data_IF_095346324932
#
_entry.id   IF_095346324932
#
_cell.length_a   1.000
_cell.length_b   1.000
_cell.length_c   1.000
_cell.angle_alpha   90.00
_cell.angle_beta   90.00
_cell.angle_gamma   90.00
#
_symmetry.space_group_name_H-M   'P 1'
#
loop_
_entity.id
_entity.type
_entity.pdbx_description
1 polymer ?
#
# COMPACT_ATOMS: atom_id res chain seq x y z
N UNK A 1 3.95 -5.10 -17.77
CA UNK A 1 3.31 -6.05 -16.54
C UNK A 1 1.98 -5.40 -16.12
N UNK A 2 1.39 -6.28 -15.76
CA UNK A 2 -0.31 -6.04 -14.89
C UNK A 2 0.34 -5.43 -13.76
N UNK A 3 -0.82 -5.19 -13.13
CA UNK A 3 -0.77 -4.31 -12.27
C UNK A 3 -2.24 -3.42 -12.09
N UNK A 4 -2.16 -3.77 -10.76
CA UNK A 4 -4.07 -3.37 -9.97
C UNK A 4 -4.45 -2.08 -9.76
N UNK A 5 -5.25 -1.23 -10.08
CA UNK A 5 -5.18 0.19 -10.32
C UNK A 5 -6.71 0.30 -9.71
N UNK A 6 -6.53 1.71 -8.78
CA UNK A 6 -7.88 1.95 -8.36
C UNK A 6 -8.01 3.48 -8.83
N UNK A 7 -8.90 3.85 -9.41
CA UNK A 7 -9.52 5.01 -10.00
C UNK A 7 -10.09 6.09 -8.72
N UNK A 8 -9.74 6.88 -8.15
CA UNK A 8 -10.53 7.42 -6.82
C UNK A 8 -11.60 8.64 -7.24
N UNK A 9 -12.08 8.88 -8.50
CA UNK A 9 -12.17 9.65 -9.25
C UNK A 9 -13.64 9.15 -9.81
N UNK A 10 -14.00 8.09 -10.14
CA UNK A 10 -14.93 7.04 -10.98
C UNK A 10 -15.26 5.75 -9.90
N UNK A 11 -14.03 5.97 -8.97
CA UNK A 11 -14.06 4.07 -8.42
C UNK A 11 -14.01 3.03 -8.87
N UNK A 12 -13.43 2.73 -10.19
CA UNK A 12 -12.84 1.46 -10.73
C UNK A 12 -11.70 1.30 -10.57
N UNK A 13 -11.90 0.03 -10.19
CA UNK A 13 -11.03 -0.86 -9.75
C UNK A 13 -10.46 -1.72 -11.64
N UNK A 14 -9.52 -1.60 -11.90
CA UNK A 14 -8.84 -2.08 -13.11
C UNK A 14 -7.82 -2.69 -13.04
N UNK A 15 -7.59 -4.09 -14.18
CA UNK A 15 -6.05 -4.87 -14.32
C UNK A 15 -5.63 -4.07 -15.23
N UNK A 16 -4.13 -3.02 -15.20
CA UNK A 16 -3.88 -2.34 -16.28
C UNK A 16 -2.22 -3.20 -16.81
N UNK A 17 -2.27 -2.76 -18.21
CA UNK A 17 -0.82 -3.38 -18.64
C UNK A 17 0.19 -1.54 -18.60
N UNK A 18 1.15 -2.02 -18.08
CA UNK A 18 2.14 -0.95 -17.67
C UNK A 18 3.72 -0.88 -17.54
N UNK A 19 4.20 -0.28 -18.23
CA UNK A 19 6.13 -0.33 -18.72
C UNK A 19 6.56 -1.14 -16.91
N UNK A 20 7.41 -2.02 -17.43
CA UNK A 20 8.12 -2.65 -16.41
C UNK A 20 8.97 -1.34 -15.65
N UNK A 21 9.11 -1.46 -14.06
CA UNK A 21 9.93 -0.10 -13.36
C UNK A 21 11.04 -0.75 -13.69
N UNK A 22 12.03 -0.04 -13.80
CA UNK A 22 13.58 -0.13 -14.21
C UNK A 22 14.05 -0.34 -12.84
N UNK A 23 15.52 -1.02 -12.68
CA UNK A 23 16.41 -0.97 -11.69
C UNK A 23 16.39 0.09 -11.36
N UNK A 24 17.02 0.60 -9.66
CA UNK A 24 17.27 1.75 -9.58
C UNK A 24 17.79 1.62 -8.41
N UNK A 25 19.18 2.27 -7.79
CA UNK A 25 20.54 2.29 -6.30
C UNK A 25 19.55 2.28 -5.54
N UNK A 26 19.71 1.98 -4.06
CA UNK A 26 19.04 1.69 -3.34
C UNK A 26 17.27 0.81 -3.29
N UNK A 27 17.21 0.60 -4.02
CA UNK A 27 16.00 -0.62 -4.45
C UNK A 27 15.93 -1.94 -5.10
N UNK A 28 15.09 -2.82 -4.95
CA UNK A 28 14.88 -3.94 -5.53
C UNK A 28 14.48 -4.03 -6.31
N UNK A 29 14.05 -4.63 -7.23
CA UNK A 29 13.08 -5.23 -8.47
C UNK A 29 13.16 -6.63 -7.75
N UNK A 30 11.55 -6.98 -7.92
CA UNK A 30 10.96 -8.21 -7.15
C UNK A 30 9.94 -8.46 -8.35
N UNK A 31 10.48 -9.93 -9.05
CA UNK A 31 8.82 -10.68 -9.87
C UNK A 31 8.30 -11.32 -8.46
N UNK A 32 7.06 -10.27 -8.13
CA UNK A 32 5.91 -11.24 -7.63
C UNK A 32 5.27 -12.27 -8.04
N UNK A 33 5.01 -13.30 -6.74
CA UNK A 33 4.47 -14.73 -7.08
C UNK A 33 3.17 -14.44 -6.05
N UNK A 34 2.84 -13.85 -5.04
CA UNK A 34 1.80 -13.67 -4.10
C UNK A 34 1.83 -12.39 -3.38
N UNK A 35 0.64 -12.06 -3.47
CA UNK A 35 0.24 -10.53 -2.12
C UNK A 35 -0.68 -10.69 -2.04
N UNK A 36 -1.22 -10.66 -0.40
CA UNK A 36 -2.15 -10.17 0.62
C UNK A 36 -2.99 -9.13 0.29
N UNK A 37 -4.07 -9.50 -0.08
CA UNK A 37 -5.35 -8.63 -0.65
C UNK A 37 -5.47 -7.95 1.69
N UNK A 38 -5.12 -6.75 1.64
CA UNK A 38 -5.95 -6.12 3.06
C UNK A 38 -7.13 -5.72 3.00
N UNK A 39 -8.33 -6.48 3.03
CA UNK A 39 -9.76 -6.04 2.90
C UNK A 39 -10.28 -5.14 3.45
N UNK A 40 -9.49 -4.71 4.63
CA UNK A 40 -9.73 -3.24 5.32
C UNK A 40 -9.62 -2.29 5.25
N UNK A 41 -8.46 -2.26 4.44
CA UNK A 41 -7.69 -0.99 3.85
C UNK A 41 -7.82 -1.17 2.32
N UNK A 42 -7.79 -1.89 1.84
CA UNK A 42 -8.26 -1.88 0.30
C UNK A 42 -9.53 -1.70 -0.15
N UNK A 43 -11.04 -1.86 0.74
CA UNK A 43 -12.01 -1.80 0.60
C UNK A 43 -12.49 -0.29 1.32
N UNK A 44 -11.65 0.03 1.92
CA UNK A 44 -11.56 1.46 2.33
C UNK A 44 -11.30 2.49 1.09
N UNK A 45 -10.70 2.32 0.32
CA UNK A 45 -9.71 2.92 -0.66
C UNK A 45 -11.01 2.84 -2.16
N UNK A 46 -11.61 1.36 -2.31
CA UNK A 46 -12.37 1.48 -3.14
C UNK A 46 -13.99 2.29 -2.67
N UNK A 47 -14.31 2.12 -1.67
CA UNK A 47 -15.56 2.82 -1.22
C UNK A 47 -15.59 4.23 -1.16
N UNK A 48 -14.37 4.84 -0.88
CA UNK A 48 -13.58 6.28 -0.57
C UNK A 48 -14.17 6.16 -2.51
N UNK A 49 -13.23 5.94 -3.39
CA UNK A 49 -13.66 6.15 -4.72
C UNK A 49 -15.29 6.32 -4.94
N UNK A 50 -16.18 5.05 -4.91
CA UNK A 50 -17.37 5.01 -5.29
C UNK A 50 -17.96 6.19 -4.89
N UNK A 51 -17.56 6.85 -3.51
CA UNK A 51 -18.29 8.13 -2.81
C UNK A 51 -18.06 8.91 -3.32
N UNK A 52 -19.48 9.86 -3.43
CA UNK A 52 -19.54 11.05 -3.81
C UNK A 52 -19.18 12.67 -3.24
N UNK A 53 -18.91 13.37 -4.31
CA UNK A 53 -18.04 14.58 -3.67
C UNK A 53 -18.29 15.15 -2.58
N UNK A 54 -19.43 15.13 -2.13
CA UNK A 54 -19.50 15.70 -0.84
C UNK A 54 -19.36 14.56 0.36
N UNK A 55 -19.30 12.82 0.29
CA UNK A 55 -18.72 12.12 0.99
C UNK A 55 -17.89 11.93 0.87
N UNK A 56 -16.78 12.25 -0.11
CA UNK A 56 -15.30 12.52 0.18
C UNK A 56 -14.60 13.63 0.72
N UNK A 57 -15.82 14.97 1.03
CA UNK A 57 -15.22 15.86 1.61
C UNK A 57 -15.40 15.77 3.12
N UNK A 58 -16.33 15.15 3.13
CA UNK A 58 -16.35 14.95 4.83
C UNK A 58 -15.53 14.00 5.11
N UNK A 59 -15.55 12.96 4.59
CA UNK A 59 -13.99 12.06 5.13
C UNK A 59 -12.97 12.62 5.36
N UNK A 60 -12.49 13.69 4.28
CA UNK A 60 -11.02 14.61 4.70
C UNK A 60 -11.31 15.58 4.68
N UNK A 61 -11.81 15.96 6.07
CA UNK A 61 -12.35 17.49 6.11
C UNK A 61 -10.57 18.64 6.11
N UNK A 62 -9.54 17.63 6.64
CA UNK A 62 -7.65 18.58 6.31
C UNK A 62 -7.80 19.13 4.85
N UNK A 63 -8.29 18.31 3.75
CA UNK A 63 -8.38 18.22 2.86
C UNK A 63 -9.18 19.50 1.63
N UNK A 64 -9.90 19.54 2.47
CA UNK A 64 -11.39 20.58 1.72
C UNK A 64 -10.68 21.69 2.55
N UNK A 65 -10.05 22.11 3.49
CA UNK A 65 -9.28 23.18 3.93
C UNK A 65 -8.24 23.24 3.16
N UNK A 66 -7.36 22.60 2.85
CA UNK A 66 -6.38 22.31 1.57
C UNK A 66 -7.03 23.18 0.28
N UNK A 67 -7.90 22.32 -0.18
CA UNK A 67 -8.70 23.12 -1.39
C UNK A 67 -9.59 24.61 -1.31
N UNK A 68 -10.16 24.85 0.21
CA UNK A 68 -10.17 25.83 -0.19
C UNK A 68 -9.14 27.18 0.22
N UNK A 69 -8.10 27.16 0.21
CA UNK A 69 -6.76 27.94 0.81
C UNK A 69 -6.78 28.23 -1.07
N UNK A 70 -6.42 26.88 -1.43
CA UNK A 70 -6.46 26.80 -3.25
C UNK A 70 -6.61 27.99 -3.92
N UNK A 71 -8.59 27.75 -3.68
CA UNK A 71 -9.04 28.24 -4.26
C UNK A 71 -9.05 30.35 -3.80
N UNK A 72 -8.68 30.21 -3.03
CA UNK A 72 -7.93 31.68 -2.54
C UNK A 72 -7.04 32.10 -3.25
N UNK A 73 -5.36 31.53 -3.33
CA UNK A 73 -4.97 31.85 -4.35
C UNK A 73 -4.54 31.50 -5.56
N UNK A 74 -5.82 30.41 -6.56
CA UNK A 74 -4.96 30.06 -7.77
C UNK A 74 -7.05 30.25 -8.58
N UNK A 75 -7.39 30.21 -7.89
CA UNK A 75 -9.07 30.12 -8.25
C UNK A 75 -9.99 28.92 -8.17
N UNK A 76 -11.00 29.02 -8.55
CA UNK A 76 -12.06 28.20 -8.56
C UNK A 76 -11.79 26.94 -9.70
N UNK A 77 -11.79 27.51 -11.18
CA UNK A 77 -11.44 26.80 -12.03
C UNK A 77 -10.64 26.08 -11.82
N UNK A 78 -9.13 26.62 -11.97
CA UNK A 78 -7.62 25.93 -11.81
C UNK A 78 -8.00 25.03 -10.63
N UNK A 79 -8.19 25.33 -9.26
CA UNK A 79 -8.43 24.36 -8.58
C UNK A 79 -9.50 23.39 -8.66
N UNK A 80 -10.68 23.24 -9.06
CA UNK A 80 -11.55 22.26 -9.54
C UNK A 80 -11.05 21.11 -10.33
N UNK A 81 -10.10 21.37 -11.59
CA UNK A 81 -9.72 20.99 -12.38
C UNK A 81 -8.20 20.07 -12.03
N UNK A 82 -7.68 20.81 -10.87
CA UNK A 82 -6.20 19.92 -10.14
C UNK A 82 -6.84 18.88 -9.43
N UNK A 83 -7.85 19.24 -8.34
CA UNK A 83 -8.73 18.47 -7.49
C UNK A 83 -9.09 17.18 -8.42
N UNK A 84 -9.83 17.30 -9.90
CA UNK A 84 -10.25 16.55 -10.50
C UNK A 84 -9.21 15.68 -11.04
N UNK A 85 -8.19 15.81 -11.89
CA UNK A 85 -7.55 15.30 -12.22
C UNK A 85 -6.27 14.46 -10.95
N UNK A 86 -6.12 15.04 -10.06
CA UNK A 86 -5.60 14.11 -8.64
C UNK A 86 -6.35 12.78 -8.77
N UNK A 87 -7.87 13.14 -8.05
CA UNK A 87 -8.32 11.94 -8.17
C UNK A 87 -8.59 11.00 -9.22
N UNK A 88 -8.79 11.54 -10.97
CA UNK A 88 -8.84 10.98 -11.69
C UNK A 88 -7.29 9.83 -11.94
N UNK A 89 -6.16 10.41 -11.13
CA UNK A 89 -4.80 9.59 -11.21
C UNK A 89 -4.98 7.82 -10.90
N UNK A 90 -5.10 7.24 -11.39
CA UNK A 90 -4.91 6.01 -10.98
C UNK A 90 -3.73 5.77 -10.31
N UNK A 91 -4.48 4.92 -8.65
CA UNK A 91 -3.49 4.53 -7.49
C UNK A 91 -3.35 3.09 -7.33
N UNK A 92 -2.14 2.52 -7.22
CA UNK A 92 -1.82 1.21 -7.28
C UNK A 92 -2.51 1.08 -6.15
N UNK A 93 -2.92 -0.61 -5.67
CA UNK A 93 -3.66 -1.15 -4.93
C UNK A 93 -2.82 -2.25 -4.21
N UNK A 94 -2.74 -2.53 -2.65
CA UNK A 94 -1.64 -3.36 -2.21
C UNK A 94 -0.43 -2.91 -1.57
N UNK A 95 -0.01 -3.63 -0.71
CA UNK A 95 1.15 -3.29 0.25
C UNK A 95 1.54 -4.36 1.00
N UNK A 96 1.48 -5.73 0.55
CA UNK A 96 1.80 -6.80 0.88
C UNK A 96 2.18 -8.00 -0.29
N UNK A 97 3.49 -7.76 -0.60
CA UNK A 97 3.55 -8.56 -1.80
C UNK A 97 5.74 -9.78 -1.25
N UNK A 98 5.05 -11.00 -2.01
CA UNK A 98 5.72 -11.80 -2.13
C UNK A 98 6.78 -12.37 -3.40
N UNK A 99 7.91 -11.97 -3.91
CA UNK A 99 8.24 -12.71 -4.72
C UNK A 99 10.15 -13.01 -5.00
N UNK A 100 10.46 -12.95 -5.71
CA UNK A 100 12.13 -13.56 -6.07
C UNK A 100 12.38 -12.00 -6.51
N UNK A 101 13.80 -11.80 -6.14
CA UNK A 101 14.67 -10.87 -6.73
C UNK A 101 14.52 -10.95 -8.17
N UNK A 102 14.74 -10.07 -8.93
CA UNK A 102 15.18 -10.35 -10.24
C UNK A 102 16.73 -9.23 -10.50
N UNK A 103 16.77 -7.89 -9.72
CA UNK A 103 17.17 -7.06 -9.58
C UNK A 103 17.47 -6.48 -8.30
N UNK A 104 18.78 -6.81 -7.49
CA UNK A 104 18.82 -5.86 -6.35
C UNK A 104 19.85 -4.90 -6.14
N UNK A 105 20.40 -4.34 -7.20
CA UNK A 105 20.91 -3.64 -7.90
C UNK A 105 22.47 -3.47 -6.36
N UNK A 106 22.34 -2.49 -5.98
CA UNK A 106 23.50 -2.15 -4.85
C UNK A 106 23.25 -2.71 -3.31
N UNK A 107 22.01 -3.55 -2.81
CA UNK A 107 21.52 -3.19 -2.11
C UNK A 107 22.28 -4.22 -1.25
N UNK A 108 22.61 -5.12 -1.72
CA UNK A 108 23.15 -6.52 -1.07
C UNK A 108 22.55 -7.98 -1.15
N UNK A 109 21.47 -7.65 -2.04
CA UNK A 109 20.47 -9.04 -1.66
C UNK A 109 20.65 -9.37 -3.03
N UNK A 110 20.58 -10.73 -3.62
CA UNK A 110 21.49 -11.61 -4.34
C UNK A 110 20.17 -11.87 -6.17
N UNK A 111 20.13 -11.52 -7.14
CA UNK A 111 18.76 -12.03 -7.82
C UNK A 111 18.47 -13.64 -7.31
N UNK A 112 17.41 -13.94 -7.47
CA UNK A 112 16.55 -15.16 -7.05
C UNK A 112 16.17 -15.27 -5.96
N UNK A 113 16.64 -14.30 -4.63
CA UNK A 113 16.37 -14.00 -3.14
C UNK A 113 14.67 -14.26 -3.19
N UNK A 114 14.76 -14.85 -2.02
CA UNK A 114 12.82 -14.92 -1.62
C UNK A 114 12.57 -13.82 -0.38
N UNK A 115 11.85 -12.54 -1.20
CA UNK A 115 11.76 -11.94 -0.58
C UNK A 115 10.20 -11.61 -0.18
N UNK A 116 9.91 -10.98 1.11
CA UNK A 116 8.51 -9.76 1.23
C UNK A 116 8.48 -8.41 1.37
N UNK A 117 7.52 -8.05 0.80
CA UNK A 117 7.77 -6.69 0.59
C UNK A 117 6.54 -5.57 0.99
N UNK A 118 6.57 -4.37 0.94
CA UNK A 118 5.38 -2.96 0.43
C UNK A 118 4.55 -3.47 -0.95
N UNK A 119 5.61 -3.76 -1.91
CA UNK A 119 5.04 -4.29 -3.16
C UNK A 119 3.77 -3.98 -3.43
N UNK A 120 2.94 -3.46 -4.41
CA UNK A 120 1.65 -3.13 -4.75
C UNK A 120 1.54 -4.74 -5.39
N UNK A 121 -0.35 -5.09 -5.71
CA UNK A 121 -0.63 -5.76 -6.59
C UNK A 121 -0.04 -6.15 -7.84
N UNK A 122 0.95 -5.96 -8.30
CA UNK A 122 1.73 -5.89 -9.62
C UNK A 122 2.37 -7.69 -9.78
N UNK A 123 2.98 -7.88 -11.16
CA UNK A 123 3.88 -9.19 -11.77
C UNK A 123 5.47 -8.24 -11.15
N UNK A 124 5.28 -7.14 -11.81
CA UNK A 124 6.76 -6.88 -11.36
C UNK A 124 6.82 -5.46 -9.96
N UNK A 125 7.40 -5.56 -9.12
CA UNK A 125 7.72 -3.88 -8.40
C UNK A 125 8.79 -3.74 -7.81
N UNK A 126 9.00 -2.86 -7.99
CA UNK A 126 10.19 -1.96 -7.45
C UNK A 126 10.05 -1.40 -5.60
N UNK A 127 10.56 -1.34 -4.91
CA UNK A 127 10.61 -1.56 -3.70
C UNK A 127 12.11 -1.04 -3.21
N UNK A 128 12.01 0.18 -2.39
CA UNK A 128 13.05 0.61 -1.54
C UNK A 128 13.35 -0.69 -0.12
N UNK A 129 15.23 -0.57 -0.40
CA UNK A 129 15.79 -1.65 0.71
C UNK A 129 14.85 -1.87 1.80
N UNK A 130 15.14 -0.86 2.93
CA UNK A 130 14.40 -1.19 4.11
C UNK A 130 13.11 -1.35 3.71
N UNK A 131 12.62 -1.76 2.90
CA UNK A 131 10.97 -1.69 2.97
C UNK A 131 10.75 -3.42 2.13
N UNK A 132 12.36 -4.03 2.40
CA UNK A 132 12.39 -5.64 1.66
C UNK A 132 12.78 -6.34 3.09
N UNK A 133 12.30 -7.49 3.22
CA UNK A 133 12.82 -8.23 3.98
C UNK A 133 12.88 -9.86 3.36
N UNK A 134 14.05 -10.75 3.30
CA UNK A 134 14.47 -11.99 2.79
C UNK A 134 13.47 -12.92 4.19
N UNK A 135 12.91 -13.86 2.76
CA UNK A 135 12.00 -15.06 3.40
C UNK A 135 13.13 -16.12 4.02
N UNK A 136 13.04 -16.47 5.63
CA UNK A 136 14.03 -17.67 5.79
C UNK A 136 13.25 -18.97 5.01
N UNK A 137 13.86 -20.01 4.86
CA UNK A 137 14.15 -20.91 3.82
C UNK A 137 12.82 -21.75 4.36
N UNK A 138 12.65 -21.95 6.08
CA UNK A 138 11.33 -22.47 6.93
C UNK A 138 10.31 -21.86 6.72
N UNK A 139 10.12 -20.95 5.93
CA UNK A 139 8.80 -20.20 5.51
C UNK A 139 8.39 -19.83 4.17
N UNK A 140 6.90 -20.18 4.04
CA UNK A 140 6.44 -20.34 2.70
C UNK A 140 6.07 -19.37 2.17
N UNK A 141 5.43 -19.03 1.37
CA UNK A 141 5.32 -17.49 0.51
C UNK A 141 3.95 -17.28 1.01
N UNK A 142 3.05 -17.87 1.22
CA UNK A 142 1.75 -17.28 1.82
C UNK A 142 1.97 -17.39 3.00
N UNK A 143 2.56 -17.78 4.29
CA UNK A 143 2.96 -17.37 4.97
C UNK A 143 3.30 -15.90 5.61
N UNK A 144 4.71 -15.77 4.98
CA UNK A 144 5.48 -14.50 4.35
C UNK A 144 4.99 -13.67 3.94
N UNK A 145 3.45 -13.65 3.33
CA UNK A 145 2.49 -12.08 2.91
C UNK A 145 2.06 -11.46 4.12
N UNK A 146 1.75 -12.29 5.27
CA UNK A 146 1.43 -11.63 6.44
C UNK A 146 2.62 -10.75 7.06
N UNK A 147 3.41 -11.04 6.73
CA UNK A 147 4.69 -9.81 7.69
C UNK A 147 4.48 -8.44 7.30
N UNK A 148 4.31 -7.92 6.65
CA UNK A 148 3.80 -6.17 6.71
C UNK A 148 2.62 -5.92 7.56
N UNK A 149 1.71 -6.73 7.63
CA UNK A 149 0.44 -6.38 8.75
C UNK A 149 0.77 -6.63 10.08
N UNK A 150 1.66 -8.19 10.34
CA UNK A 150 2.31 -8.71 11.62
C UNK A 150 2.98 -7.34 11.96
N UNK A 151 3.51 -7.13 11.40
CA UNK A 151 4.91 -5.84 11.79
C UNK A 151 3.86 -4.46 11.81
N UNK A 152 2.95 -4.29 11.90
CA UNK A 152 2.03 -3.53 11.81
C UNK A 152 1.27 -3.83 13.39
N UNK A 153 0.56 -4.52 13.26
CA UNK A 153 -0.08 -5.36 14.83
C UNK A 153 1.22 -5.54 15.42
N UNK A 154 2.34 -5.60 15.36
CA UNK A 154 3.80 -6.19 16.50
C UNK A 154 4.47 -4.67 16.71
N UNK A 155 4.27 -3.72 15.86
CA UNK A 155 4.52 -2.11 16.74
C UNK A 155 3.22 -2.23 17.42
N UNK A 156 2.23 -2.13 17.32
CA UNK A 156 1.06 -2.16 18.42
C UNK A 156 1.14 -2.27 19.97
N UNK A 157 1.52 -3.62 19.96
CA UNK A 157 2.05 -3.98 20.98
C UNK A 157 3.37 -3.29 21.43
N UNK A 158 4.21 -3.34 20.80
CA UNK A 158 5.10 -2.19 21.26
C UNK A 158 4.93 -0.85 21.27
N UNK A 159 4.04 -0.46 21.11
CA UNK A 159 3.80 1.09 21.70
C UNK A 159 2.90 0.88 22.99
N UNK A 160 2.14 -0.23 23.01
CA UNK A 160 1.40 -0.26 24.03
C UNK A 160 2.28 -1.17 25.96
N UNK A 161 3.44 -0.92 25.43
CA UNK A 161 4.57 -1.90 25.73
C UNK A 161 3.49 -2.77 27.46
N UNK A 162 3.12 -3.98 27.30
CA UNK A 162 2.58 -4.68 28.32
C UNK A 162 3.42 -5.12 29.28
N UNK A 163 3.07 -5.22 30.76
CA UNK A 163 4.26 -5.86 31.70
C UNK A 163 3.04 -7.28 31.84
N UNK A 164 4.12 -8.05 32.92
CA UNK A 164 3.67 -9.10 33.12
C UNK A 164 2.34 -8.78 34.36
N UNK A 165 1.50 -9.92 33.93
CA UNK A 165 0.17 -9.54 34.67
C UNK A 165 -1.10 -8.32 34.22
N UNK A 166 -0.68 -7.71 32.97
CA UNK A 166 -1.59 -6.87 32.57
C UNK A 166 -2.43 -7.45 31.77
N UNK A 167 -3.74 -6.91 31.88
CA UNK A 167 -4.95 -7.15 30.55
C UNK A 167 -4.86 -5.93 29.70
N UNK A 168 -4.23 -7.02 28.20
CA UNK A 168 -4.76 -5.75 27.01
C UNK A 168 -5.70 -6.79 26.01
N UNK A 169 -6.46 -5.21 25.99
CA UNK A 169 -8.18 -5.94 25.30
C UNK A 169 -7.42 -5.30 23.51
N UNK A 170 -7.77 -6.08 22.85
CA UNK A 170 -8.11 -6.26 21.28
C UNK A 170 -9.15 -5.52 20.86
N UNK A 171 -9.65 -4.68 20.48
CA UNK A 171 -10.82 -4.09 19.60
C UNK A 171 -10.61 -4.08 18.20
N UNK A 172 -11.57 -5.40 17.78
CA UNK A 172 -12.17 -5.46 15.88
C UNK A 172 -11.14 -6.66 15.69
N UNK A 173 -11.64 -7.22 15.76
CA UNK A 173 -11.12 -8.67 14.70
C UNK A 173 -10.67 -9.12 13.53
N UNK A 174 -10.52 -7.86 12.73
CA UNK A 174 -9.88 -7.70 11.88
C UNK A 174 -8.40 -8.80 10.80
N UNK A 175 -8.10 -8.49 10.09
CA UNK A 175 -6.48 -9.03 9.89
C UNK A 175 -5.77 -8.47 11.08
N UNK A 176 -5.67 -7.27 11.03
CA UNK A 176 -4.56 -6.51 12.22
C UNK A 176 -4.79 -7.34 13.75
N UNK A 177 -5.83 -7.81 14.06
CA UNK A 177 -6.43 -7.23 15.21
C UNK A 177 -6.58 -9.25 15.50
N UNK A 178 -6.19 -10.29 15.06
CA UNK A 178 -5.85 -11.57 15.10
C UNK A 178 -4.47 -12.28 15.03
N UNK A 179 -3.40 -10.94 14.63
CA UNK A 179 -2.20 -11.46 14.46
C UNK A 179 -1.57 -10.75 15.71
#
# INVERSE_FOLDING_TARGET
MKQVLQNLGNGETSLQELPCPKAKSGHILIASKKSLVSVGTERMLVDFGKASLLTKARSQPDKVIEVLNKVKTDGFSATYDAVKSKLDQPMPLGYCNVGSVLDGSDTGITPGTRVVSNGHHAEIVRVPKNLVAVIPRNVDDETATFTVIGAIAMQGIRLVNPNIGETVVVTGLGLIGLL
#
